data_IF_972357980168
#
_entry.id   IF_972357980168
#
_cell.length_a   1.000
_cell.length_b   1.000
_cell.length_c   1.000
_cell.angle_alpha   90.00
_cell.angle_beta   90.00
_cell.angle_gamma   90.00
#
_symmetry.space_group_name_H-M   'P 1'
#
loop_
_entity.id
_entity.type
_entity.pdbx_description
1 polymer ?
#
# COMPACT_ATOMS: atom_id res chain seq x y z
N UNK A 1 9.89 -0.40 1.28
CA UNK A 1 10.56 0.55 0.98
C UNK A 1 11.63 0.73 -0.14
N UNK A 2 12.62 -0.49 0.05
CA UNK A 2 13.66 -0.69 -1.33
C UNK A 2 13.20 -1.36 -2.30
N UNK A 3 12.20 -1.97 -2.35
CA UNK A 3 11.60 -2.51 -3.60
C UNK A 3 10.64 -1.99 -4.24
N UNK A 4 10.19 -0.45 -3.36
CA UNK A 4 9.10 -0.02 -3.96
C UNK A 4 10.33 1.46 -4.81
N UNK A 5 11.32 1.93 -4.38
CA UNK A 5 12.39 3.15 -4.89
C UNK A 5 12.66 2.45 -6.20
N UNK A 6 13.02 0.78 -5.86
CA UNK A 6 13.56 0.13 -7.62
C UNK A 6 12.51 0.12 -8.33
N UNK A 7 11.08 0.14 -8.05
CA UNK A 7 10.13 -0.15 -8.78
C UNK A 7 9.80 1.67 -9.75
N UNK A 8 9.53 2.39 -8.87
CA UNK A 8 9.62 3.92 -8.92
C UNK A 8 11.16 4.18 -10.14
N UNK A 9 12.47 3.79 -9.34
CA UNK A 9 13.14 4.32 -10.34
C UNK A 9 13.07 3.76 -11.55
N UNK A 10 12.91 2.44 -12.08
CA UNK A 10 12.04 1.55 -13.22
C UNK A 10 11.47 2.61 -13.83
N UNK A 11 10.31 2.70 -13.38
CA UNK A 11 9.26 3.69 -14.38
C UNK A 11 9.54 4.97 -14.87
N UNK A 12 10.22 6.04 -13.79
CA UNK A 12 11.07 6.60 -14.45
C UNK A 12 12.17 6.84 -15.68
N UNK A 13 13.04 5.85 -15.46
CA UNK A 13 13.92 5.41 -16.40
C UNK A 13 12.88 5.05 -17.57
N UNK A 14 11.97 4.37 -17.31
CA UNK A 14 11.17 4.17 -18.79
C UNK A 14 10.70 5.22 -19.25
N UNK A 15 10.21 5.97 -18.76
CA UNK A 15 9.16 7.62 -18.94
C UNK A 15 10.51 8.38 -20.06
N UNK A 16 12.22 8.23 -19.54
CA UNK A 16 12.96 8.88 -19.82
C UNK A 16 13.54 8.67 -21.52
N UNK A 17 13.60 7.35 -21.55
CA UNK A 17 14.13 6.72 -22.32
C UNK A 17 12.93 6.94 -23.39
N UNK A 18 11.98 6.75 -23.34
CA UNK A 18 10.33 6.53 -24.28
C UNK A 18 10.05 8.14 -24.35
N UNK A 19 10.68 9.09 -23.67
CA UNK A 19 10.09 10.59 -23.51
C UNK A 19 8.72 10.66 -23.14
N UNK A 20 7.65 10.06 -22.18
CA UNK A 20 6.55 10.67 -21.60
C UNK A 20 7.11 11.00 -20.80
N UNK A 21 5.86 11.76 -20.46
CA UNK A 21 5.67 12.92 -19.49
C UNK A 21 5.40 12.22 -18.00
N UNK A 22 6.07 12.53 -17.17
CA UNK A 22 5.89 12.18 -15.76
C UNK A 22 4.94 12.91 -15.00
N UNK A 23 4.61 12.12 -14.09
CA UNK A 23 3.48 12.05 -13.10
C UNK A 23 1.93 13.12 -13.28
N UNK A 24 1.24 12.47 -14.64
CA UNK A 24 0.13 13.10 -15.24
C UNK A 24 -1.14 12.57 -14.87
N UNK A 25 -0.95 11.09 -14.15
CA UNK A 25 -1.76 10.15 -14.24
C UNK A 25 -2.32 10.05 -12.27
N UNK A 26 -3.49 10.12 -12.38
CA UNK A 26 -4.21 9.54 -10.96
C UNK A 26 -3.27 8.77 -9.83
N UNK A 27 -2.98 7.17 -11.02
CA UNK A 27 -2.16 6.38 -10.83
C UNK A 27 -1.10 6.98 -9.90
N UNK A 28 -0.26 7.77 -10.70
CA UNK A 28 0.85 8.23 -10.60
C UNK A 28 1.43 9.05 -9.53
N UNK A 29 0.02 9.91 -9.06
CA UNK A 29 -0.15 10.57 -7.94
C UNK A 29 -0.14 9.96 -6.58
N UNK A 30 -1.22 9.37 -6.38
CA UNK A 30 -1.53 8.23 -5.77
C UNK A 30 -0.51 7.66 -5.36
N UNK A 31 0.65 6.78 -6.15
CA UNK A 31 1.78 6.25 -5.93
C UNK A 31 3.30 6.73 -5.42
N UNK A 32 3.16 8.45 -5.48
CA UNK A 32 4.15 9.06 -5.26
C UNK A 32 3.29 9.51 -3.62
N UNK A 33 2.64 9.71 -3.86
CA UNK A 33 2.02 10.06 -2.11
C UNK A 33 2.07 8.70 -1.28
N UNK A 34 1.72 7.30 -1.59
CA UNK A 34 1.95 6.49 -0.74
C UNK A 34 3.75 6.26 -0.13
N UNK A 35 4.43 6.13 -1.32
CA UNK A 35 6.11 6.03 -1.24
C UNK A 35 6.20 7.41 -0.09
N UNK A 36 6.13 8.81 -0.35
CA UNK A 36 6.01 9.46 0.46
C UNK A 36 5.46 9.18 2.12
N UNK A 37 4.19 8.81 2.12
CA UNK A 37 3.70 8.65 3.56
C UNK A 37 4.33 7.48 4.60
N UNK A 38 4.44 6.23 3.51
CA UNK A 38 5.20 5.29 3.75
C UNK A 38 6.86 5.52 4.52
N UNK A 39 7.59 6.60 3.74
CA UNK A 39 8.58 6.94 4.18
C UNK A 39 8.42 7.43 5.50
N UNK A 40 7.43 8.54 5.92
CA UNK A 40 7.44 9.69 7.03
C UNK A 40 6.62 8.40 8.07
N UNK A 41 5.92 7.22 7.95
CA UNK A 41 5.14 6.21 8.48
C UNK A 41 6.69 5.09 9.28
N UNK A 42 7.25 5.07 8.13
CA UNK A 42 8.43 4.01 8.58
C UNK A 42 9.29 4.97 9.27
N UNK A 43 10.09 6.12 8.91
CA UNK A 43 10.85 7.18 9.95
C UNK A 43 10.24 7.21 11.18
N UNK A 44 9.29 8.42 11.34
CA UNK A 44 8.23 7.94 12.78
C UNK A 44 8.41 6.64 13.33
N UNK A 45 8.26 5.76 12.85
CA UNK A 45 7.46 4.04 14.16
C UNK A 45 8.87 4.07 14.55
N UNK A 46 9.97 3.93 13.90
CA UNK A 46 11.55 3.57 13.94
C UNK A 46 12.04 4.35 15.06
N UNK A 47 11.80 5.67 14.74
CA UNK A 47 12.14 6.59 15.71
C UNK A 47 11.46 7.00 17.20
N UNK A 48 10.20 6.58 17.29
CA UNK A 48 9.62 6.19 18.25
C UNK A 48 9.29 4.83 18.94
N UNK A 49 9.08 4.15 18.12
CA UNK A 49 9.38 2.55 19.14
C UNK A 49 10.63 1.54 18.97
N UNK A 50 11.57 2.37 18.01
CA UNK A 50 12.71 1.46 18.00
C UNK A 50 13.88 2.35 18.25
N UNK A 51 14.59 2.97 17.90
CA UNK A 51 15.52 3.85 18.28
C UNK A 51 15.49 5.21 17.23
N UNK A 52 15.98 6.21 18.73
CA UNK A 52 16.59 6.22 19.93
C UNK A 52 15.34 5.59 21.48
N UNK A 53 13.93 5.91 20.59
CA UNK A 53 12.79 5.46 21.22
C UNK A 53 12.19 6.57 21.90
N UNK A 54 11.08 6.49 21.88
CA UNK A 54 9.90 7.83 22.58
C UNK A 54 9.70 7.42 23.97
N UNK A 55 9.72 8.10 24.89
CA UNK A 55 9.01 8.63 26.02
C UNK A 55 7.70 7.48 26.38
N UNK A 56 7.63 7.03 27.26
CA UNK A 56 6.18 5.92 27.18
C UNK A 56 4.75 7.01 27.11
N UNK A 57 4.41 8.15 27.47
CA UNK A 57 3.86 9.28 26.91
C UNK A 57 3.80 9.27 25.10
N UNK A 58 4.94 9.84 24.58
CA UNK A 58 5.35 9.71 23.81
C UNK A 58 4.79 8.42 22.43
N UNK A 59 5.09 7.30 23.27
CA UNK A 59 4.66 5.95 22.03
C UNK A 59 3.37 5.55 22.37
N UNK A 60 2.39 6.00 23.77
CA UNK A 60 1.00 5.53 24.02
C UNK A 60 0.23 7.04 23.08
N UNK A 61 0.80 8.32 22.73
CA UNK A 61 0.16 9.15 22.15
C UNK A 61 0.36 8.90 20.60
N UNK A 62 1.27 8.63 20.13
CA UNK A 62 1.52 8.14 18.63
C UNK A 62 1.33 6.57 18.43
N UNK A 63 0.41 6.17 19.08
CA UNK A 63 0.44 4.65 18.74
C UNK A 63 -0.75 4.44 17.61
N UNK A 64 -2.19 5.20 18.23
CA UNK A 64 -3.09 4.94 17.78
C UNK A 64 -3.15 5.57 16.51
N UNK A 65 -2.56 6.68 16.24
CA UNK A 65 -1.86 7.70 15.06
C UNK A 65 -1.07 6.25 13.67
N UNK A 66 0.02 5.92 14.33
CA UNK A 66 0.60 4.79 13.61
C UNK A 66 -0.17 3.90 13.19
N UNK A 67 -0.65 3.23 14.00
CA UNK A 67 -2.17 2.12 13.20
C UNK A 67 -2.99 2.91 12.19
N UNK A 68 -3.38 3.32 12.30
CA UNK A 68 -4.27 4.63 11.61
C UNK A 68 -3.65 4.46 10.05
N UNK A 69 -2.50 5.01 10.50
CA UNK A 69 -1.63 5.58 8.84
C UNK A 69 -0.76 4.30 8.34
N UNK A 70 -0.65 2.87 8.90
CA UNK A 70 -0.28 2.05 8.68
C UNK A 70 -1.89 1.68 7.78
N UNK A 71 -2.95 1.32 8.23
CA UNK A 71 -4.04 0.78 7.47
C UNK A 71 -4.60 1.52 6.15
N UNK A 72 -4.03 3.26 6.58
CA UNK A 72 -4.22 3.95 5.18
C UNK A 72 -3.52 4.14 4.88
N UNK A 73 -2.11 4.00 4.88
CA UNK A 73 -1.05 3.71 3.35
C UNK A 73 -1.34 2.25 2.95
N UNK A 74 -1.92 1.27 3.49
CA UNK A 74 -2.19 -0.36 3.08
C UNK A 74 -3.12 0.08 1.93
N UNK A 75 -4.24 0.98 2.34
CA UNK A 75 -5.58 0.86 1.22
C UNK A 75 -5.28 1.88 0.08
N UNK A 76 -4.31 2.54 0.66
CA UNK A 76 -3.77 3.63 -0.41
C UNK A 76 -2.80 2.82 -1.77
N UNK A 77 -1.94 1.90 -0.87
CA UNK A 77 -1.45 0.84 -1.67
C UNK A 77 -1.88 0.33 -2.47
N UNK A 78 -3.14 -0.42 -2.17
CA UNK A 78 -3.80 -1.08 -3.65
C UNK A 78 -4.53 -0.41 -3.98
N UNK A 79 -5.35 0.51 -3.44
CA UNK A 79 -5.90 1.59 -4.65
C UNK A 79 -4.64 2.34 -5.68
N UNK A 80 -3.59 1.95 -5.37
CA UNK A 80 -2.74 2.47 -6.47
C UNK A 80 -2.03 1.36 -7.44
N UNK A 81 -1.48 -0.15 -6.96
CA UNK A 81 -1.47 -1.28 -7.93
C UNK A 81 -2.63 -1.27 -8.48
N UNK A 82 -4.31 -0.83 -7.71
CA UNK A 82 -5.70 -1.84 -8.81
C UNK A 82 -5.50 -0.46 -9.96
N UNK A 83 -5.47 1.03 -9.56
CA UNK A 83 -5.51 2.06 -10.81
C UNK A 83 -4.40 1.59 -11.82
N UNK A 84 -3.12 1.30 -11.07
CA UNK A 84 -1.94 1.36 -12.12
C UNK A 84 -2.17 -0.23 -13.13
N UNK A 85 -2.60 -1.36 -12.63
CA UNK A 85 -3.01 -2.29 -13.55
C UNK A 85 -4.03 -1.83 -14.72
N UNK A 86 -4.85 -1.40 -14.01
CA UNK A 86 -6.21 -0.67 -14.83
C UNK A 86 -5.81 0.26 -16.33
N UNK A 87 -4.97 1.39 -15.91
CA UNK A 87 -3.96 2.42 -16.93
C UNK A 87 -3.35 1.43 -17.32
N UNK A 88 -2.91 0.30 -17.20
CA UNK A 88 -1.58 -0.45 -18.06
C UNK A 88 -2.56 -1.40 -18.89
N UNK A 89 -3.55 -1.95 -18.41
CA UNK A 89 -4.43 -2.75 -19.53
C UNK A 89 -5.51 -1.79 -20.65
N UNK A 90 -5.65 -0.75 -20.34
CA UNK A 90 -6.34 0.47 -21.17
C UNK A 90 -4.87 0.67 -22.11
N UNK A 91 -4.18 1.15 -21.93
CA UNK A 91 -2.56 1.63 -22.83
C UNK A 91 -2.83 0.41 -23.77
N UNK A 92 -2.16 -0.92 -23.22
CA UNK A 92 -2.47 -2.05 -23.87
C UNK A 92 -3.51 -2.36 -24.95
N UNK A 93 -5.09 -2.01 -24.67
CA UNK A 93 -5.59 -2.33 -25.52
C UNK A 93 -6.30 -1.14 -26.24
N UNK A 94 -5.82 0.14 -25.98
CA UNK A 94 -6.05 1.38 -26.87
C UNK A 94 -4.85 1.20 -27.73
N UNK A 95 -3.67 0.80 -27.48
CA UNK A 95 -2.56 0.43 -28.64
C UNK A 95 -2.60 -0.54 -29.76
N UNK A 96 -3.87 -1.27 -29.19
CA UNK A 96 -4.40 -2.96 -30.28
C UNK A 96 -3.16 -3.77 -30.08
N UNK A 97 -2.48 -3.66 -29.06
CA UNK A 97 -1.78 -4.81 -28.49
C UNK A 97 -2.53 -5.72 -28.14
N UNK A 98 -3.16 -5.69 -27.43
CA UNK A 98 -4.17 -6.67 -26.60
C UNK A 98 -5.44 -6.52 -26.85
N UNK A 99 -6.77 -7.91 -26.92
CA UNK A 99 -7.79 -7.85 -26.83
C UNK A 99 -8.76 -7.58 -25.43
N UNK A 100 -9.95 -6.86 -26.02
CA UNK A 100 -10.67 -6.64 -24.67
C UNK A 100 -10.51 -7.76 -23.40
N UNK A 101 -11.27 -8.96 -23.75
CA UNK A 101 -11.36 -10.06 -23.52
C UNK A 101 -9.76 -10.84 -23.74
N UNK A 102 -8.92 -10.70 -24.06
CA UNK A 102 -8.08 -11.19 -24.51
C UNK A 102 -7.71 -12.03 -23.17
N UNK A 103 -6.62 -13.31 -23.16
CA UNK A 103 -6.31 -14.04 -21.29
C UNK A 103 -5.63 -13.03 -20.85
N UNK A 104 -4.11 -11.89 -21.67
CA UNK A 104 -4.03 -10.97 -20.58
C UNK A 104 -4.78 -10.27 -19.88
N UNK A 105 -5.72 -9.35 -20.47
CA UNK A 105 -6.55 -8.72 -20.47
C UNK A 105 -7.47 -9.05 -18.98
N UNK A 106 -7.99 -10.70 -18.99
CA UNK A 106 -8.45 -11.32 -18.10
C UNK A 106 -7.82 -11.65 -16.76
N UNK A 107 -6.45 -11.68 -16.84
CA UNK A 107 -4.87 -12.09 -15.84
C UNK A 107 -5.12 -10.45 -15.34
N UNK A 108 -4.98 -9.82 -15.70
CA UNK A 108 -5.04 -8.51 -15.17
C UNK A 108 -6.21 -8.19 -14.09
N UNK A 109 -7.27 -8.33 -14.75
CA UNK A 109 -8.73 -8.02 -13.71
C UNK A 109 -8.39 -9.32 -13.17
N UNK A 110 -8.28 -10.67 -12.71
CA UNK A 110 -8.54 -11.48 -11.97
C UNK A 110 -7.40 -10.89 -10.97
N UNK A 111 -5.92 -11.02 -11.22
CA UNK A 111 -4.86 -10.30 -10.52
C UNK A 111 -5.59 -8.84 -9.42
N UNK A 112 -6.46 -8.06 -10.14
CA UNK A 112 -6.86 -6.60 -9.35
C UNK A 112 -7.73 -7.45 -7.93
N UNK A 113 -8.49 -8.07 -8.60
CA UNK A 113 -9.47 -8.63 -7.80
C UNK A 113 -8.81 -9.43 -6.54
N UNK A 114 -7.73 -10.32 -6.60
CA UNK A 114 -6.81 -11.39 -5.86
C UNK A 114 -6.56 -10.46 -4.72
N UNK A 115 -5.87 -8.94 -5.45
CA UNK A 115 -5.42 -7.73 -4.77
C UNK A 115 -6.06 -7.38 -3.63
N UNK A 116 -7.41 -7.28 -4.42
CA UNK A 116 -8.73 -6.56 -3.04
C UNK A 116 -8.96 -7.59 -1.97
N UNK A 117 -9.20 -9.04 -2.62
CA UNK A 117 -9.36 -9.89 -1.96
C UNK A 117 -8.30 -10.06 -0.71
N UNK A 118 -7.17 -9.94 -1.40
CA UNK A 118 -5.83 -10.11 0.08
C UNK A 118 -6.00 -8.86 1.02
N UNK A 119 -6.03 -7.73 0.71
CA UNK A 119 -6.52 -6.36 1.24
C UNK A 119 -7.38 -6.84 2.39
N UNK A 120 -8.92 -6.87 1.91
CA UNK A 120 -9.83 -7.40 2.82
C UNK A 120 -9.33 -8.71 3.72
N UNK A 121 -8.92 -9.18 3.76
CA UNK A 121 -8.62 -10.72 4.35
C UNK A 121 -7.22 -9.63 5.54
N UNK A 122 -6.30 -9.05 5.22
CA UNK A 122 -5.02 -8.30 6.05
C UNK A 122 -5.80 -7.71 6.87
N UNK A 123 -6.99 -6.61 6.58
CA UNK A 123 -7.69 -5.71 6.92
C UNK A 123 -8.45 -6.35 8.25
N UNK A 124 -9.44 -7.27 7.65
CA UNK A 124 -9.95 -8.08 8.94
C UNK A 124 -8.99 -8.67 9.69
N UNK A 125 -7.74 -9.49 9.39
CA UNK A 125 -7.06 -9.84 10.42
C UNK A 125 -6.47 -8.85 10.97
N UNK A 126 -6.26 -7.07 10.86
CA UNK A 126 -5.86 -6.21 11.50
C UNK A 126 -6.94 -6.09 12.89
N UNK A 127 -8.36 -5.74 12.62
CA UNK A 127 -9.66 -5.75 13.00
C UNK A 127 -9.99 -6.49 13.96
N UNK A 128 -10.06 -7.57 13.45
CA UNK A 128 -10.33 -8.98 14.80
C UNK A 128 -9.31 -9.18 15.75
N UNK A 129 -10.35 -9.53 16.79
CA UNK A 129 -9.83 -9.12 18.28
C UNK A 129 -9.23 -10.33 18.65
N UNK A 130 -7.88 -10.41 18.92
CA UNK A 130 -7.00 -11.44 18.97
C UNK A 130 -7.52 -12.68 20.36
N UNK A 131 -7.22 -13.49 20.62
CA UNK A 131 -8.14 -14.52 21.36
C UNK A 131 -7.32 -13.68 22.69
N UNK A 132 -6.06 -12.96 22.62
CA UNK A 132 -5.21 -12.86 23.89
C UNK A 132 -5.95 -11.16 24.89
N UNK A 133 -6.80 -10.84 23.74
CA UNK A 133 -8.06 -10.02 24.83
C UNK A 133 -8.81 -10.45 25.42
N UNK A 134 -9.00 -11.95 25.37
CA UNK A 134 -10.17 -12.87 26.66
C UNK A 134 -9.43 -12.84 27.33
N UNK A 135 -7.81 -13.25 27.68
CA UNK A 135 -7.20 -13.65 28.94
C UNK A 135 -7.05 -12.53 30.00
N UNK A 136 -6.99 -10.97 29.23
CA UNK A 136 -6.34 -10.23 29.82
C UNK A 136 -8.01 -10.00 30.77
N UNK A 137 -9.03 -9.91 30.42
CA UNK A 137 -10.06 -9.88 31.25
C UNK A 137 -10.44 -11.44 32.65
N UNK A 138 -9.64 -12.15 32.36
CA UNK A 138 -9.85 -13.66 32.85
C UNK A 138 -9.33 -13.51 33.72
N UNK A 139 -7.56 -12.95 33.69
CA UNK A 139 -6.72 -12.70 35.13
C UNK A 139 -6.99 -11.40 35.48
N UNK A 140 -7.97 -10.42 35.54
CA UNK A 140 -8.08 -9.61 36.17
C UNK A 140 -9.63 -9.30 37.44
N UNK A 141 -9.84 -10.44 37.48
CA UNK A 141 -11.17 -11.17 38.11
C UNK A 141 -10.63 -12.21 38.92
N UNK A 142 -9.13 -12.51 39.20
CA UNK A 142 -9.17 -13.42 40.23
C UNK A 142 -8.18 -12.69 41.24
#
# INVERSE_FOLDING_TARGET
MLLSLTGLWAVWKFHDERKIDHLYTLHSWLGLSCIIFFSLQWATGFWTFWYPGGSRSGRAFLLPWHVFFGVFIYVLAIATSVTGLLEKSIFMQSAKMIGRFSTEAILMNSLGMLLVLLSTLVILAIVSPGTSRIDTYRGSSE
#
